data_IF_816553717714
#
_entry.id   IF_816553717714
#
_cell.length_a   1.000
_cell.length_b   1.000
_cell.length_c   1.000
_cell.angle_alpha   90.00
_cell.angle_beta   90.00
_cell.angle_gamma   90.00
#
_symmetry.space_group_name_H-M   'P 1'
#
loop_
_entity.id
_entity.type
_entity.pdbx_description
1 polymer ?
#
# COMPACT_ATOMS: atom_id res chain seq x y z
N UNK A 1 20.77 2.97 -17.39
CA UNK A 1 20.11 3.99 -18.15
C UNK A 1 19.43 4.77 -17.10
N UNK A 2 18.47 5.86 -17.32
CA UNK A 2 17.30 6.07 -16.87
C UNK A 2 16.01 6.46 -17.19
N UNK A 3 14.94 6.08 -16.98
CA UNK A 3 13.52 6.34 -17.28
C UNK A 3 12.70 8.11 -17.29
N UNK A 4 12.23 8.29 -18.48
CA UNK A 4 11.59 9.40 -18.22
C UNK A 4 10.15 9.60 -18.72
N UNK A 5 9.12 10.06 -18.48
CA UNK A 5 7.74 9.77 -18.84
C UNK A 5 6.98 10.57 -18.29
N UNK A 6 5.51 11.13 -18.97
CA UNK A 6 4.83 11.97 -18.30
C UNK A 6 3.39 12.09 -18.43
N UNK A 7 2.44 11.63 -17.38
CA UNK A 7 1.13 12.09 -17.47
C UNK A 7 0.71 12.64 -16.79
N UNK A 8 -0.96 13.03 -16.65
CA UNK A 8 -1.13 14.23 -16.19
C UNK A 8 -1.64 14.00 -14.79
N UNK A 9 -1.14 13.05 -13.96
CA UNK A 9 -1.20 12.59 -12.65
C UNK A 9 0.03 12.06 -12.00
N UNK A 10 1.29 12.31 -12.58
CA UNK A 10 2.31 11.69 -12.59
C UNK A 10 3.75 12.29 -13.48
N UNK A 11 4.76 12.68 -12.85
CA UNK A 11 6.09 12.61 -13.72
C UNK A 11 6.86 11.86 -13.32
N UNK A 12 7.64 11.09 -14.60
CA UNK A 12 9.14 10.87 -13.84
C UNK A 12 10.38 11.60 -14.93
N UNK A 13 10.93 11.37 -14.19
CA UNK A 13 12.63 12.54 -15.11
C UNK A 13 13.59 11.67 -13.93
N UNK A 14 14.58 10.93 -15.40
CA UNK A 14 15.56 10.48 -14.52
C UNK A 14 15.49 9.48 -13.54
N UNK A 15 14.74 9.20 -13.06
CA UNK A 15 13.89 7.89 -12.31
C UNK A 15 13.60 8.49 -10.76
N UNK A 16 12.85 10.09 -10.93
CA UNK A 16 12.84 10.10 -10.14
C UNK A 16 11.37 10.82 -10.10
N UNK A 17 9.95 10.14 -9.28
CA UNK A 17 9.18 10.47 -9.48
C UNK A 17 8.44 11.49 -9.16
N UNK A 18 7.47 12.28 -9.33
CA UNK A 18 6.46 13.41 -8.88
C UNK A 18 5.35 13.01 -9.13
N UNK A 19 4.30 12.73 -7.59
CA UNK A 19 3.41 12.47 -8.01
C UNK A 19 2.32 13.96 -7.62
N UNK A 20 1.64 14.60 -8.47
CA UNK A 20 0.94 15.56 -8.99
C UNK A 20 -0.61 15.94 -8.15
N UNK A 21 -0.81 15.01 -8.03
CA UNK A 21 -2.17 14.62 -7.32
C UNK A 21 -2.02 14.16 -6.03
N UNK A 22 -2.97 14.83 -5.01
CA UNK A 22 -2.94 14.59 -3.98
C UNK A 22 -4.27 14.02 -2.87
N UNK A 23 -5.02 13.39 -2.19
CA UNK A 23 -5.82 13.31 -1.48
C UNK A 23 -5.75 13.27 0.26
N UNK A 24 -4.42 14.13 0.30
CA UNK A 24 -4.61 14.32 1.76
C UNK A 24 -5.14 15.70 2.26
N UNK A 25 -5.54 15.61 3.64
CA UNK A 25 -6.30 16.96 3.90
C UNK A 25 -5.67 17.46 5.24
N UNK A 26 -5.51 18.59 5.63
CA UNK A 26 -4.51 19.22 6.16
C UNK A 26 -4.96 19.14 7.73
N UNK A 27 -6.07 19.11 7.69
CA UNK A 27 -6.45 18.18 9.36
C UNK A 27 -6.24 17.17 9.62
N UNK A 28 -5.31 15.96 9.05
CA UNK A 28 -5.09 15.16 9.11
C UNK A 28 -3.41 15.17 9.48
N UNK A 29 -3.00 16.22 10.52
CA UNK A 29 -1.56 16.13 11.31
C UNK A 29 -1.73 15.35 12.54
N UNK A 30 -0.95 14.82 12.66
CA UNK A 30 -0.33 14.52 14.36
C UNK A 30 -1.08 15.83 15.54
N UNK A 31 -1.69 15.00 16.57
CA UNK A 31 -1.56 16.24 17.61
C UNK A 31 -0.21 17.36 17.48
N UNK A 32 -0.69 18.21 18.19
CA UNK A 32 0.16 19.02 18.52
C UNK A 32 0.63 19.14 19.85
N UNK A 33 1.07 17.82 20.64
CA UNK A 33 1.54 17.91 21.50
C UNK A 33 3.01 17.50 22.05
N UNK A 34 3.93 18.24 20.86
CA UNK A 34 5.30 17.51 20.95
C UNK A 34 5.73 16.34 21.15
N UNK A 35 4.85 15.23 20.80
CA UNK A 35 5.48 13.94 20.63
C UNK A 35 6.19 13.58 19.38
N UNK A 36 5.27 14.10 18.55
CA UNK A 36 5.78 14.16 16.87
C UNK A 36 6.83 15.02 16.45
N UNK A 37 7.69 14.61 15.96
CA UNK A 37 8.89 15.87 15.11
C UNK A 37 8.49 15.59 13.78
N UNK A 38 8.61 16.60 13.02
CA UNK A 38 8.43 16.64 11.51
C UNK A 38 9.88 16.50 10.93
N UNK A 39 9.86 15.42 10.38
CA UNK A 39 10.69 14.95 9.36
C UNK A 39 11.03 15.63 8.16
N UNK A 40 12.34 16.63 7.64
CA UNK A 40 12.02 17.40 6.36
C UNK A 40 12.87 16.61 5.54
N UNK A 41 12.83 17.06 3.54
CA UNK A 41 12.68 15.91 2.73
C UNK A 41 14.61 15.88 2.70
N UNK A 42 15.29 16.63 3.50
CA UNK A 42 16.83 16.41 3.44
C UNK A 42 16.76 15.60 4.31
N UNK A 43 15.86 14.30 5.09
CA UNK A 43 16.31 14.16 6.75
C UNK A 43 16.58 12.62 6.13
N UNK A 44 17.79 11.83 6.43
CA UNK A 44 18.06 10.68 5.49
C UNK A 44 17.00 9.25 6.46
N UNK A 45 16.25 9.51 7.03
CA UNK A 45 14.72 8.73 7.59
C UNK A 45 13.95 8.88 6.19
N UNK A 46 13.40 10.34 5.65
CA UNK A 46 12.64 10.93 4.78
C UNK A 46 13.24 10.48 3.42
N UNK A 47 14.81 10.78 3.48
CA UNK A 47 15.28 9.99 1.76
C UNK A 47 14.98 8.60 1.60
N UNK A 48 15.29 8.13 2.52
CA UNK A 48 15.34 6.86 2.99
C UNK A 48 13.70 6.11 2.40
N UNK A 49 12.45 6.46 3.18
CA UNK A 49 11.77 6.29 2.77
C UNK A 49 11.20 6.85 1.20
N UNK A 50 11.36 7.62 0.71
CA UNK A 50 10.96 8.09 -0.51
C UNK A 50 11.88 7.28 -1.50
N UNK A 51 13.01 7.07 -1.47
CA UNK A 51 13.91 6.04 -2.37
C UNK A 51 13.31 4.57 -2.16
N UNK A 52 12.72 4.05 -1.19
CA UNK A 52 11.85 2.50 -0.81
C UNK A 52 10.45 2.69 -1.61
N UNK A 53 10.01 4.15 -1.72
CA UNK A 53 8.48 3.92 -2.29
C UNK A 53 8.72 4.30 -3.85
N UNK A 54 9.93 4.88 -4.02
CA UNK A 54 10.19 5.04 -5.86
C UNK A 54 10.80 3.59 -5.57
N UNK A 55 11.07 2.48 -5.29
CA UNK A 55 11.47 1.16 -5.76
C UNK A 55 10.09 0.42 -5.97
N UNK A 56 8.89 0.35 -4.87
CA UNK A 56 8.47 0.20 -5.27
C UNK A 56 7.44 0.01 -6.47
N UNK A 57 7.19 1.68 -6.59
CA UNK A 57 6.67 2.05 -8.08
C UNK A 57 7.60 1.65 -9.04
N UNK A 58 8.84 1.36 -8.87
CA UNK A 58 9.36 1.16 -10.20
C UNK A 58 8.85 -0.16 -10.73
N UNK A 59 8.68 -1.14 -9.68
CA UNK A 59 8.73 -2.77 -9.53
C UNK A 59 7.52 -2.76 -10.07
N UNK A 60 6.13 -2.06 -9.58
CA UNK A 60 4.85 -2.33 -10.44
C UNK A 60 4.70 -1.60 -11.44
N UNK A 61 6.02 -0.59 -12.28
CA UNK A 61 5.02 -0.52 -13.50
C UNK A 61 5.89 -1.44 -14.96
N UNK A 62 6.58 -2.64 -14.02
CA UNK A 62 7.83 -3.62 -14.90
C UNK A 62 8.46 -2.73 -15.19
N UNK A 63 9.13 -1.64 -14.98
CA UNK A 63 10.28 -1.03 -15.37
C UNK A 63 11.31 -1.16 -14.35
N UNK A 64 11.39 -2.04 -13.86
CA UNK A 64 12.62 -2.98 -13.31
C UNK A 64 12.11 -4.45 -13.64
N UNK A 65 13.06 -4.92 -14.90
CA UNK A 65 13.03 -6.80 -15.52
C UNK A 65 12.84 -7.55 -14.52
N UNK A 66 11.96 -8.66 -14.39
CA UNK A 66 11.83 -9.55 -13.22
C UNK A 66 13.11 -10.30 -13.98
N UNK A 67 13.71 -10.73 -14.28
CA UNK A 67 14.74 -11.52 -15.06
C UNK A 67 16.05 -10.57 -15.82
N UNK A 68 16.36 -9.55 -15.93
CA UNK A 68 17.56 -8.81 -16.52
C UNK A 68 17.97 -7.95 -15.43
N UNK A 69 18.71 -8.34 -14.23
CA UNK A 69 19.42 -8.26 -13.39
C UNK A 69 20.69 -7.29 -13.80
N UNK A 70 20.91 -7.32 -14.99
CA UNK A 70 22.14 -6.86 -15.55
C UNK A 70 22.49 -5.57 -15.93
N UNK A 71 21.28 -4.54 -16.24
CA UNK A 71 20.99 -3.29 -16.26
C UNK A 71 20.66 -2.29 -14.92
N UNK A 72 21.22 -2.41 -14.14
CA UNK A 72 21.39 -1.93 -12.79
C UNK A 72 21.48 -0.39 -13.25
N UNK A 73 20.44 0.39 -13.30
CA UNK A 73 20.75 2.11 -13.42
C UNK A 73 21.08 2.51 -11.87
N UNK A 74 22.37 2.79 -12.25
CA UNK A 74 23.13 3.89 -11.51
C UNK A 74 22.58 4.36 -10.67
N UNK A 75 21.17 5.36 -11.62
CA UNK A 75 20.26 5.93 -10.94
C UNK A 75 19.16 5.31 -9.85
N UNK A 76 19.53 5.36 -8.51
CA UNK A 76 18.11 4.99 -7.98
C UNK A 76 16.83 5.49 -8.01
N UNK A 77 15.87 4.50 -8.16
CA UNK A 77 14.28 5.33 -8.17
C UNK A 77 14.08 6.19 -6.88
N UNK A 78 13.39 7.08 -6.78
CA UNK A 78 12.83 8.02 -5.76
C UNK A 78 11.88 8.83 -6.01
N UNK A 79 11.05 8.91 -5.08
CA UNK A 79 10.00 10.10 -5.06
C UNK A 79 10.56 11.20 -4.49
N UNK A 80 10.41 12.21 -5.37
CA UNK A 80 11.32 13.66 -5.50
C UNK A 80 10.44 14.54 -4.02
N UNK A 81 8.97 14.12 -3.96
CA UNK A 81 8.55 14.76 -2.71
C UNK A 81 7.46 13.82 -2.23
N UNK A 82 6.47 13.84 -1.33
CA UNK A 82 5.62 13.24 -0.53
C UNK A 82 4.64 14.54 -1.45
N UNK A 83 3.14 13.65 -1.92
CA UNK A 83 2.22 13.99 -2.41
C UNK A 83 1.48 15.53 -1.41
N UNK A 84 1.14 16.38 -2.48
CA UNK A 84 1.08 17.76 -1.39
C UNK A 84 -0.14 17.43 -0.24
N UNK A 85 0.71 18.31 0.69
CA UNK A 85 -0.17 17.89 2.34
C UNK A 85 0.19 16.49 3.38
N UNK A 86 0.79 15.78 2.23
CA UNK A 86 1.53 14.79 3.60
C UNK A 86 3.02 15.20 3.96
N UNK A 87 3.04 14.71 5.28
CA UNK A 87 4.05 15.37 6.11
C UNK A 87 4.57 13.29 6.74
N UNK A 88 6.27 13.09 6.71
CA UNK A 88 6.23 12.26 7.70
C UNK A 88 7.24 13.04 8.99
N UNK A 89 6.28 12.14 10.37
CA UNK A 89 6.93 12.23 11.57
C UNK A 89 7.60 10.97 12.16
N UNK A 90 8.38 11.58 13.02
CA UNK A 90 8.91 10.76 13.70
C UNK A 90 8.13 11.13 15.22
N UNK A 91 7.85 10.03 15.75
CA UNK A 91 7.96 9.42 17.02
C UNK A 91 8.62 9.24 18.28
N UNK A 92 8.61 9.73 19.16
CA UNK A 92 9.92 9.44 20.06
C UNK A 92 9.57 8.91 21.21
N UNK A 93 9.21 7.01 21.89
CA UNK A 93 8.30 6.91 22.99
C UNK A 93 9.56 6.06 23.92
N UNK A 94 9.67 6.14 25.28
CA UNK A 94 10.48 5.45 26.00
C UNK A 94 9.62 4.91 27.12
N UNK A 95 9.64 3.55 27.04
CA UNK A 95 9.15 2.64 28.07
C UNK A 95 10.01 2.03 28.97
N UNK A 96 9.81 2.59 30.35
CA UNK A 96 10.74 1.88 31.76
C UNK A 96 9.58 0.40 32.08
N UNK A 97 11.39 -0.26 32.14
CA UNK A 97 10.24 -1.80 32.14
C UNK A 97 10.54 -1.61 34.13
N UNK A 98 10.34 -2.68 34.76
CA UNK A 98 10.17 -3.03 36.33
C UNK A 98 11.71 -2.72 36.83
N UNK A 99 12.84 -3.34 35.89
CA UNK A 99 14.17 -3.57 36.28
C UNK A 99 14.24 -2.13 36.33
N UNK A 100 13.56 -0.74 35.77
CA UNK A 100 14.49 -0.03 35.81
C UNK A 100 15.18 0.82 34.41
N UNK A 101 14.90 -0.58 33.22
CA UNK A 101 16.10 -0.59 32.24
C UNK A 101 14.82 0.18 31.41
N UNK A 102 15.09 1.40 30.63
CA UNK A 102 14.15 2.37 29.74
C UNK A 102 14.74 1.78 28.41
N UNK A 103 13.79 1.50 27.66
CA UNK A 103 14.33 1.15 25.87
C UNK A 103 13.54 2.24 25.35
N UNK A 104 14.61 3.19 24.35
CA UNK A 104 13.73 4.14 23.87
C UNK A 104 13.63 3.63 21.98
N UNK A 105 12.28 3.74 21.91
CA UNK A 105 11.49 3.64 20.55
C UNK A 105 11.57 5.11 19.95
N UNK A 106 12.12 4.52 18.27
CA UNK A 106 11.59 5.60 17.87
C UNK A 106 10.86 5.27 16.05
N UNK A 107 9.67 5.72 16.23
CA UNK A 107 8.65 5.52 15.30
C UNK A 107 8.04 6.64 13.76
N UNK A 108 8.61 5.93 13.17
CA UNK A 108 7.80 7.11 11.49
C UNK A 108 6.96 6.70 10.95
N UNK A 109 5.84 7.43 10.57
CA UNK A 109 4.37 7.88 10.26
C UNK A 109 4.73 8.49 9.27
N UNK A 110 3.86 8.57 7.88
CA UNK A 110 2.95 9.18 7.08
C UNK A 110 1.99 9.43 7.11
N UNK A 111 1.98 11.32 7.96
CA UNK A 111 0.24 11.90 7.81
C UNK A 111 0.02 12.41 6.25
N UNK A 112 -0.97 12.75 6.10
CA UNK A 112 -1.92 13.36 5.20
C UNK A 112 -3.36 12.49 4.81
N UNK A 113 -3.71 11.74 4.27
CA UNK A 113 -5.55 11.32 4.38
C UNK A 113 -6.05 10.70 5.60
N UNK A 114 -6.59 10.75 5.83
CA UNK A 114 -7.43 9.90 7.23
C UNK A 114 -6.88 9.07 8.33
N UNK A 115 -5.68 8.40 7.93
CA UNK A 115 -4.79 7.33 8.33
C UNK A 115 -3.63 7.88 8.17
N UNK A 116 -2.79 7.15 9.17
CA UNK A 116 -1.43 7.31 8.88
C UNK A 116 -0.82 5.82 8.79
N UNK A 117 0.19 6.07 7.50
CA UNK A 117 1.16 4.95 7.19
C UNK A 117 2.11 4.62 8.07
N UNK A 118 2.88 3.59 8.64
CA UNK A 118 3.36 3.28 9.27
C UNK A 118 4.72 2.92 8.60
N UNK A 119 5.36 2.85 7.50
CA UNK A 119 5.80 2.01 6.57
C UNK A 119 5.76 2.53 4.96
N UNK A 120 6.90 2.79 4.55
CA UNK A 120 6.83 2.93 3.10
C UNK A 120 6.40 1.88 2.00
N UNK A 121 5.99 0.61 2.45
CA UNK A 121 5.53 -0.10 1.69
C UNK A 121 4.24 -0.05 1.91
N UNK A 122 3.27 0.32 2.52
CA UNK A 122 2.02 0.76 3.04
C UNK A 122 1.83 1.85 2.55
N UNK A 123 2.42 2.72 2.48
CA UNK A 123 2.23 4.08 1.60
C UNK A 123 2.58 3.25 -0.04
N UNK A 124 3.13 2.84 -0.83
CA UNK A 124 3.50 3.15 -1.91
C UNK A 124 2.41 2.30 -2.91
N UNK A 125 1.11 1.49 -1.71
CA UNK A 125 -0.10 0.88 -2.38
C UNK A 125 -0.94 2.24 -2.92
N UNK A 126 -1.10 3.17 -2.01
CA UNK A 126 -1.67 4.56 -2.02
C UNK A 126 -1.31 5.37 -2.74
N UNK A 127 0.05 5.86 -3.38
CA UNK A 127 0.45 6.37 -3.90
C UNK A 127 0.57 5.78 -5.33
N UNK A 128 0.68 4.86 -5.62
CA UNK A 128 0.03 3.99 -7.52
C UNK A 128 -1.37 4.19 -7.08
N UNK A 129 -2.17 4.04 -6.39
CA UNK A 129 -3.48 4.79 -6.98
C UNK A 129 -3.70 6.11 -7.03
N UNK A 130 -2.88 7.05 -6.44
CA UNK A 130 -2.62 8.42 -7.07
C UNK A 130 -2.11 8.51 -8.42
N UNK A 131 -1.05 7.97 -8.67
CA UNK A 131 -0.75 7.75 -10.04
C UNK A 131 -1.59 7.55 -11.03
N UNK A 132 -2.60 6.45 -10.65
CA UNK A 132 -3.84 6.22 -11.25
C UNK A 132 -4.55 7.39 -11.73
N UNK A 133 -4.54 8.64 -10.98
CA UNK A 133 -5.67 9.54 -10.94
C UNK A 133 -6.59 9.48 -9.75
N UNK A 134 -6.22 8.65 -8.84
CA UNK A 134 -7.13 8.12 -8.22
C UNK A 134 -8.60 7.50 -8.51
N UNK A 135 -8.48 6.67 -10.11
CA UNK A 135 -9.71 6.38 -10.05
C UNK A 135 -9.07 4.80 -9.69
N UNK A 136 -10.59 4.01 -9.47
CA UNK A 136 -11.09 2.55 -9.51
C UNK A 136 -10.80 2.64 -7.67
N UNK A 137 -10.74 1.57 -7.04
CA UNK A 137 -10.59 1.27 -6.06
C UNK A 137 -9.00 1.22 -5.56
N UNK A 138 -8.88 1.79 -4.45
CA UNK A 138 -7.54 1.91 -3.97
C UNK A 138 -8.00 0.39 -3.15
N UNK A 139 -6.39 -0.11 -3.49
CA UNK A 139 -5.57 -1.59 -2.64
C UNK A 139 -4.72 -1.36 -1.40
N UNK A 140 -4.52 -0.43 -1.01
CA UNK A 140 -3.61 -0.18 -0.17
C UNK A 140 -4.72 -0.94 1.21
N UNK A 141 -3.99 -1.12 2.19
CA UNK A 141 -4.45 -1.35 3.44
C UNK A 141 -5.44 -1.03 4.30
N UNK A 142 -6.01 0.53 4.17
CA UNK A 142 -6.45 1.50 4.82
C UNK A 142 -7.70 1.94 4.16
N UNK A 143 -7.78 1.93 3.01
CA UNK A 143 -8.60 1.82 1.81
C UNK A 143 -9.42 0.51 2.13
N UNK A 144 -8.75 -0.43 1.34
CA UNK A 144 -9.23 -1.64 1.65
C UNK A 144 -10.36 -2.14 2.91
N UNK A 145 -9.97 -1.59 4.34
CA UNK A 145 -10.38 -1.90 5.68
C UNK A 145 -11.85 -1.00 5.92
N UNK A 146 -11.26 0.41 4.73
CA UNK A 146 -12.58 1.04 5.10
C UNK A 146 -13.90 0.83 3.80
N UNK A 147 -13.14 0.13 3.18
CA UNK A 147 -14.62 0.12 2.30
C UNK A 147 -15.47 -1.45 2.78
N UNK A 148 -14.79 -2.38 3.59
CA UNK A 148 -15.28 -3.34 3.71
C UNK A 148 -15.94 -3.54 4.95
N UNK A 149 -15.92 -2.29 5.93
CA UNK A 149 -16.55 -2.04 6.97
C UNK A 149 -17.67 -1.23 6.51
N UNK A 150 -17.58 -0.86 5.74
CA UNK A 150 -18.86 -0.40 5.23
C UNK A 150 -19.81 -1.39 3.88
N UNK A 151 -19.61 -2.42 3.60
CA UNK A 151 -20.22 -3.02 3.20
C UNK A 151 -21.76 -3.51 3.86
N UNK A 152 -21.59 -4.05 5.34
CA UNK A 152 -22.54 -4.39 5.55
C UNK A 152 -23.32 -2.79 6.03
N UNK A 153 -23.30 -1.81 6.18
CA UNK A 153 -24.12 -0.35 6.02
C UNK A 153 -24.83 -0.50 5.11
N UNK A 154 -23.91 -0.48 4.01
CA UNK A 154 -24.86 -0.65 2.69
C UNK A 154 -25.98 -1.63 1.93
N UNK A 155 -25.20 -2.91 2.74
CA UNK A 155 -26.71 -4.08 2.43
C UNK A 155 -27.41 -3.43 3.27
N UNK A 156 -27.42 -3.26 4.10
CA UNK A 156 -28.12 -2.92 5.59
C UNK A 156 -29.77 -2.07 5.38
N UNK A 157 -29.01 -0.79 4.53
CA UNK A 157 -29.34 0.52 4.35
C UNK A 157 -30.76 0.04 3.00
N UNK A 158 -30.18 -0.92 1.86
CA UNK A 158 -30.70 -1.54 1.10
C UNK A 158 -32.31 -2.18 1.43
N UNK A 159 -31.60 -2.96 2.93
CA UNK A 159 -33.33 -3.61 3.12
C UNK A 159 -33.77 -3.05 4.27
N UNK A 160 -33.73 -1.36 4.56
CA UNK A 160 -34.14 -0.53 5.23
C UNK A 160 -35.07 -0.09 4.43
N UNK A 161 -34.74 0.50 3.02
CA UNK A 161 -35.52 1.42 2.38
C UNK A 161 -36.50 0.42 1.44
N UNK A 162 -36.20 -0.24 1.23
CA UNK A 162 -36.72 -1.38 0.65
C UNK A 162 -38.15 -2.01 1.54
N UNK A 163 -38.35 -1.80 2.86
CA UNK A 163 -38.99 -2.59 3.82
C UNK A 163 -39.82 -1.24 4.20
N UNK A 164 -39.45 0.18 4.03
CA UNK A 164 -40.50 1.06 4.12
C UNK A 164 -41.26 2.05 2.53
N UNK A 165 -40.71 0.84 1.57
CA UNK A 165 -41.91 0.67 0.60
C UNK A 165 -42.67 0.14 0.31
N UNK A 166 -43.46 -0.55 1.78
CA UNK A 166 -44.28 -1.20 1.63
C UNK A 166 -45.39 -0.91 2.13
N UNK A 167 -46.84 -0.41 1.78
CA UNK A 167 -47.64 0.22 1.94
C UNK A 167 -48.38 -1.12 2.86
N UNK A 168 -49.13 -0.11 4.10
CA UNK A 168 -49.40 -0.96 5.31
C UNK A 168 -50.87 -1.88 4.99
N UNK A 169 -51.16 -1.80 3.78
CA UNK A 169 -52.76 -2.88 3.22
C UNK A 169 -51.50 -4.18 3.07
N UNK A 170 -50.56 -4.71 3.55
CA UNK A 170 -50.01 -6.10 2.68
C UNK A 170 -49.77 -7.15 4.19
N UNK A 171 -49.74 -6.48 5.28
CA UNK A 171 -49.35 -6.97 6.61
C UNK A 171 -50.37 -7.80 7.61
N UNK A 172 -51.62 -8.04 6.89
CA UNK A 172 -52.75 -8.82 7.02
C UNK A 172 -52.01 -10.27 6.73
N UNK A 173 -51.94 -11.14 6.87
CA UNK A 173 -52.37 -12.59 6.97
C UNK A 173 -50.31 -13.46 7.17
N UNK A 174 -49.93 -13.54 8.09
CA UNK A 174 -48.90 -14.52 9.10
C UNK A 174 -49.02 -14.65 10.33
N UNK A 175 -49.78 -15.10 11.22
CA UNK A 175 -50.18 -15.51 12.50
C UNK A 175 -49.96 -16.79 12.42
N UNK A 176 -49.40 -17.27 13.06
CA UNK A 176 -49.26 -18.87 13.49
C UNK A 176 -48.54 -19.88 12.84
N UNK A 177 -47.68 -20.67 13.53
CA UNK A 177 -46.70 -21.36 13.73
C UNK A 177 -45.47 -21.03 13.47
N UNK A 178 -44.62 -21.26 14.86
CA UNK A 178 -44.29 -22.60 15.03
C UNK A 178 -44.05 -22.39 16.60
N UNK A 179 -44.53 -23.20 17.67
CA UNK A 179 -44.20 -23.30 18.98
C UNK A 179 -42.93 -24.52 18.45
N UNK A 180 -41.91 -24.32 19.51
CA UNK A 180 -41.17 -25.52 19.12
C UNK A 180 -39.81 -25.37 20.16
N UNK A 181 -39.86 -25.78 21.31
CA UNK A 181 -38.98 -26.64 22.11
C UNK A 181 -37.87 -25.59 22.12
N UNK A 182 -37.63 -25.06 24.23
CA UNK A 182 -36.69 -24.79 24.87
C UNK A 182 -36.16 -26.08 25.12
N UNK A 183 -34.48 -25.92 24.84
CA UNK A 183 -33.69 -27.10 25.09
C UNK A 183 -32.63 -26.30 25.93
N UNK A 184 -32.25 -26.53 27.25
CA UNK A 184 -31.75 -26.42 28.53
C UNK A 184 -30.29 -27.04 28.22
N UNK A 185 -29.01 -26.38 27.94
CA UNK A 185 -27.81 -27.32 28.20
C UNK A 185 -27.05 -26.13 29.32
N UNK A 186 -26.46 -27.10 29.75
CA UNK A 186 -25.84 -26.60 31.23
C UNK A 186 -24.22 -26.71 30.99
N UNK A 187 -23.82 -25.50 31.86
CA UNK A 187 -22.42 -25.42 32.01
C UNK A 187 -21.38 -26.73 32.75
N UNK A 188 -20.74 -26.13 32.17
CA UNK A 188 -19.13 -26.65 32.85
C UNK A 188 -18.11 -27.35 32.88
N UNK A 189 -16.78 -26.49 32.74
CA UNK A 189 -15.73 -27.26 32.56
C UNK A 189 -14.71 -26.61 32.58
N UNK A 190 -13.77 -26.24 33.22
CA UNK A 190 -12.60 -25.53 33.68
C UNK A 190 -11.54 -26.70 33.02
N UNK A 191 -10.01 -26.43 32.61
CA UNK A 191 -8.86 -26.95 32.45
C UNK A 191 -7.67 -26.33 31.58
N UNK A 192 -7.20 -25.79 31.57
CA UNK A 192 -5.94 -25.62 32.42
C UNK A 192 -4.77 -25.05 32.08
N UNK A 193 -3.81 -23.84 31.89
CA UNK A 193 -2.54 -23.80 32.18
C UNK A 193 -1.65 -24.43 31.39
N UNK A 194 -0.67 -23.86 30.56
CA UNK A 194 0.26 -24.34 30.36
C UNK A 194 1.47 -23.27 29.55
N UNK A 195 2.13 -22.92 30.66
CA UNK A 195 3.61 -22.21 29.69
C UNK A 195 4.72 -22.65 28.94
N UNK A 196 5.37 -22.29 28.64
CA UNK A 196 6.69 -22.68 27.75
C UNK A 196 6.79 -22.72 26.86
N UNK A 197 7.58 -22.23 25.52
CA UNK A 197 9.23 -21.28 26.21
C UNK A 197 9.90 -20.89 25.32
N UNK A 198 10.39 -19.85 25.24
CA UNK A 198 11.68 -19.17 24.26
C UNK A 198 12.46 -20.22 24.01
N UNK A 199 13.00 -19.75 22.65
CA UNK A 199 14.26 -20.53 22.66
C UNK A 199 14.67 -19.22 21.84
N UNK A 200 15.99 -18.61 22.60
CA UNK A 200 16.92 -17.87 22.11
C UNK A 200 17.56 -18.26 20.21
N UNK A 201 17.78 -17.58 19.39
CA UNK A 201 19.12 -17.48 18.57
C UNK A 201 20.39 -18.38 19.20
N UNK A 202 20.86 -18.40 18.38
CA UNK A 202 22.40 -18.98 18.43
C UNK A 202 22.88 -18.90 16.41
N UNK A 203 23.07 -17.63 16.26
CA UNK A 203 24.53 -17.40 16.21
C UNK A 203 25.26 -18.61 15.47
N UNK A 204 26.00 -17.26 14.03
CA UNK A 204 27.53 -17.32 13.61
C UNK A 204 27.77 -18.93 12.76
N UNK A 205 28.36 -18.69 11.38
CA UNK A 205 29.01 -18.28 10.98
C UNK A 205 29.26 -18.48 8.75
N UNK A 206 29.96 -17.56 8.23
CA UNK A 206 31.24 -17.14 7.98
C UNK A 206 31.63 -18.60 7.00
N UNK A 207 31.63 -18.91 6.26
CA UNK A 207 33.24 -18.66 5.08
C UNK A 207 32.73 -18.56 3.48
N UNK A 208 33.44 -17.03 3.49
CA UNK A 208 33.35 -17.08 1.68
C UNK A 208 34.54 -17.47 1.28
N UNK A 209 34.65 -18.11 0.15
CA UNK A 209 35.65 -18.30 -0.61
C UNK A 209 35.25 -19.70 -1.19
N UNK A 210 35.35 -18.80 -2.87
CA UNK A 210 35.79 -19.60 -3.85
C UNK A 210 36.11 -18.57 -4.98
N UNK A 211 37.14 -18.18 -5.87
CA UNK A 211 37.88 -17.95 -7.13
C UNK A 211 37.19 -18.91 -8.13
N UNK A 212 36.34 -18.59 -9.24
CA UNK A 212 36.51 -18.89 -10.30
C UNK A 212 36.32 -17.91 -11.48
N UNK A 213 37.64 -17.81 -11.81
CA UNK A 213 38.13 -17.33 -13.19
C UNK A 213 37.47 -17.90 -14.47
N UNK A 214 36.62 -17.65 -15.06
CA UNK A 214 36.60 -18.32 -16.21
C UNK A 214 35.94 -17.02 -17.46
N UNK A 215 37.46 -17.18 -18.60
CA UNK A 215 37.30 -17.24 -19.71
C UNK A 215 36.13 -16.28 -20.77
N UNK A 216 36.79 -14.62 -21.05
CA UNK A 216 36.41 -14.26 -22.27
C UNK A 216 35.73 -15.27 -23.28
N UNK A 217 34.74 -15.35 -23.87
CA UNK A 217 34.39 -15.64 -25.27
C UNK A 217 33.40 -14.17 -25.94
N UNK A 218 33.68 -13.95 -27.09
CA UNK A 218 33.29 -12.90 -28.14
C UNK A 218 31.83 -13.00 -28.28
N UNK A 219 30.91 -12.66 -27.63
CA UNK A 219 29.51 -12.70 -28.44
C UNK A 219 29.28 -11.86 -29.69
N UNK A 220 29.13 -12.23 -30.47
CA UNK A 220 28.76 -11.18 -31.63
C UNK A 220 26.93 -11.09 -31.65
N UNK A 221 26.04 -10.00 -31.23
CA UNK A 221 25.11 -9.93 -31.25
C UNK A 221 24.96 -8.89 -32.14
N UNK A 222 23.84 -9.50 -33.80
CA UNK A 222 23.57 -8.25 -34.51
C UNK A 222 22.32 -8.13 -33.90
N UNK A 223 22.00 -6.97 -35.09
CA UNK A 223 20.65 -6.42 -34.33
C UNK A 223 19.29 -6.05 -35.05
N UNK A 224 18.46 -7.31 -34.29
CA UNK A 224 17.33 -7.89 -34.59
C UNK A 224 16.06 -6.69 -35.12
N UNK A 225 16.17 -5.54 -36.17
CA UNK A 225 14.85 -4.93 -36.33
C UNK A 225 13.67 -5.77 -36.16
N UNK A 226 12.60 -4.72 -35.26
CA UNK A 226 11.54 -5.04 -34.51
C UNK A 226 10.47 -3.94 -35.15
N UNK A 227 10.31 -4.01 -36.17
CA UNK A 227 9.52 -3.44 -36.43
C UNK A 227 8.49 -1.76 -35.86
N UNK A 228 8.67 -0.83 -36.55
CA UNK A 228 7.64 -0.11 -37.31
C UNK A 228 6.60 -0.74 -37.92
N UNK A 229 5.66 -0.37 -37.75
CA UNK A 229 4.15 -0.66 -38.05
C UNK A 229 2.79 -1.05 -37.27
N UNK A 230 2.51 0.77 -36.85
CA UNK A 230 1.52 0.22 -36.31
C UNK A 230 0.91 1.81 -36.83
N UNK A 231 0.67 2.06 -38.07
CA UNK A 231 -0.07 3.00 -38.77
C UNK A 231 -1.74 2.34 -38.74
N UNK A 232 -2.41 3.32 -39.24
CA UNK A 232 -3.98 2.98 -39.64
C UNK A 232 -4.35 1.76 -39.00
N UNK A 233 -5.07 2.46 -37.62
CA UNK A 233 -6.79 1.45 -37.65
C UNK A 233 -7.53 2.85 -36.77
N UNK A 234 -7.67 4.28 -37.49
CA UNK A 234 -8.25 4.90 -37.08
C UNK A 234 -8.67 5.73 -38.04
N UNK A 235 -9.47 5.06 -39.28
CA UNK A 235 -10.16 5.73 -40.35
C UNK A 235 -11.04 4.62 -40.95
N UNK A 236 -12.25 3.94 -40.31
CA UNK A 236 -13.11 3.38 -40.75
C UNK A 236 -14.63 3.36 -39.77
N UNK A 237 -14.50 4.44 -38.97
CA UNK A 237 -15.85 4.34 -37.96
C UNK A 237 -16.32 5.71 -38.19
N UNK A 238 -16.57 6.04 -39.24
CA UNK A 238 -17.57 7.52 -39.83
C UNK A 238 -17.79 7.35 -41.13
N UNK A 239 -19.16 6.74 -40.98
CA UNK A 239 -20.11 6.20 -41.69
C UNK A 239 -21.18 5.48 -41.59
N UNK A 240 -22.17 5.44 -40.85
CA UNK A 240 -23.22 4.64 -40.55
C UNK A 240 -24.24 5.12 -39.57
N UNK A 241 -24.23 6.58 -39.34
CA UNK A 241 -25.74 7.81 -39.19
C UNK A 241 -26.20 8.02 -39.80
N UNK A 242 -26.66 7.42 -40.74
CA UNK A 242 -27.54 8.19 -41.85
C UNK A 242 -28.56 7.41 -42.30
#
# INVERSE_FOLDING_TARGET
>A
MSYTGKTAFYSVKKNTVTIRISDARSSQRPPDDGTFELLELEDPTSVMWRRKIGRFISSALNLVDRGQSTLKSEVPWILSDFPSHYALYCRRTSTRSADGTGKARKDVYLYGASHRFASPAEFAAHAIWLMRGRSGQCVCKYCVDSWRARVPDLLEDGVKQTAAAIPPSARAGYSQMTRGTKRKFISDGDIGVSLITRHRCIHMAVLSSMSLTYLSLPFKLQPVLIMTDIVQIIASVSGMFN
#
